data_IF_203984182449
#
_entry.id   IF_203984182449
#
_cell.length_a   1.000
_cell.length_b   1.000
_cell.length_c   1.000
_cell.angle_alpha   90.00
_cell.angle_beta   90.00
_cell.angle_gamma   90.00
#
_symmetry.space_group_name_H-M   'P 1'
#
loop_
_entity.id
_entity.type
_entity.pdbx_description
1 polymer ?
#
# COMPACT_ATOMS: atom_id res chain seq x y z
N UNK A 1 -3.12 -7.13 -10.42
CA UNK A 1 -2.87 -6.21 -9.43
C UNK A 1 -3.22 -5.06 -10.29
N UNK A 2 -3.41 -3.65 -9.08
CA UNK A 2 -4.35 -2.85 -9.34
C UNK A 2 -3.29 -1.88 -8.92
N UNK A 3 -3.01 -0.87 -9.94
CA UNK A 3 -2.00 0.15 -9.95
C UNK A 3 -2.55 1.27 -8.70
N UNK A 4 -1.19 1.95 -7.96
CA UNK A 4 -1.51 3.48 -7.15
C UNK A 4 -0.62 3.86 -6.49
N UNK A 5 -0.44 4.76 -6.00
CA UNK A 5 0.27 6.00 -5.83
C UNK A 5 0.56 5.68 -4.24
N UNK A 6 1.10 5.68 -3.36
CA UNK A 6 1.30 5.66 -2.08
C UNK A 6 0.85 7.43 -1.37
N UNK A 7 -0.17 7.39 -0.76
CA UNK A 7 -0.49 8.81 -0.10
C UNK A 7 0.28 8.63 1.05
N UNK A 8 0.75 8.02 2.09
CA UNK A 8 1.40 8.24 3.06
C UNK A 8 1.93 6.96 3.54
N UNK A 9 2.97 7.09 4.26
CA UNK A 9 3.77 5.81 5.06
C UNK A 9 4.40 6.51 6.18
N UNK A 10 3.70 5.80 7.42
CA UNK A 10 4.39 5.60 8.90
C UNK A 10 5.62 5.03 8.58
N UNK A 11 7.05 5.10 9.14
CA UNK A 11 7.89 4.39 9.03
C UNK A 11 7.90 3.62 10.32
N UNK A 12 7.56 4.54 11.19
CA UNK A 12 7.72 4.15 12.50
C UNK A 12 7.03 3.17 13.12
N UNK A 13 5.61 3.14 12.57
CA UNK A 13 4.43 2.34 13.11
C UNK A 13 4.61 1.35 11.81
N UNK A 14 4.96 1.60 10.68
CA UNK A 14 5.07 0.32 9.70
C UNK A 14 3.75 0.44 8.58
N UNK A 15 2.67 1.29 8.99
CA UNK A 15 1.60 1.41 7.91
C UNK A 15 1.23 2.67 7.15
N UNK A 16 1.01 2.51 6.50
CA UNK A 16 0.16 3.45 5.89
C UNK A 16 -1.15 3.68 4.71
N UNK A 17 -1.31 4.45 3.55
CA UNK A 17 -2.39 4.25 2.67
C UNK A 17 -1.76 4.48 1.18
N UNK A 18 -2.77 3.67 0.83
CA UNK A 18 -2.66 3.50 -0.72
C UNK A 18 -3.85 3.94 -1.46
N UNK A 19 -3.44 5.29 -2.47
CA UNK A 19 -4.35 6.09 -3.27
C UNK A 19 -4.79 5.27 -4.68
N UNK A 20 -5.51 3.93 -4.93
CA UNK A 20 -5.50 3.54 -6.17
C UNK A 20 -6.08 4.75 -7.52
N UNK A 21 -5.30 4.13 -8.56
CA UNK A 21 -5.36 5.15 -9.50
C UNK A 21 -6.89 5.33 -10.13
N UNK A 22 -7.32 4.48 -9.86
CA UNK A 22 -8.81 4.32 -10.51
C UNK A 22 -9.77 5.43 -10.08
N UNK A 23 -9.21 5.48 -8.71
CA UNK A 23 -10.09 6.86 -8.04
C UNK A 23 -10.86 6.14 -6.52
N UNK A 24 -11.11 4.60 -6.58
CA UNK A 24 -11.29 4.01 -5.59
C UNK A 24 -11.00 4.49 -3.93
N UNK A 25 -11.64 4.35 -3.24
CA UNK A 25 -11.15 4.75 -1.27
C UNK A 25 -9.85 4.28 -1.45
N UNK A 26 -8.93 5.01 -0.26
CA UNK A 26 -7.69 4.80 -0.14
C UNK A 26 -7.77 3.00 0.47
N UNK A 27 -6.82 2.39 0.31
CA UNK A 27 -6.41 1.03 0.45
C UNK A 27 -5.18 1.43 1.98
N UNK A 28 -5.61 0.96 3.08
CA UNK A 28 -4.87 0.49 3.95
C UNK A 28 -3.45 -0.47 3.93
N UNK A 29 -2.27 -0.14 3.87
CA UNK A 29 -1.24 -0.68 3.58
C UNK A 29 -0.19 -0.93 5.25
N UNK A 30 0.05 -2.47 5.18
CA UNK A 30 0.99 -2.66 6.34
C UNK A 30 2.55 -3.31 5.94
N UNK A 31 3.59 -3.13 6.73
CA UNK A 31 4.49 -2.97 5.99
C UNK A 31 4.98 -4.66 5.90
N UNK A 32 3.99 -5.09 6.42
CA UNK A 32 4.62 -7.46 6.26
C UNK A 32 3.52 -7.27 4.85
N UNK A 33 2.89 -6.62 4.02
CA UNK A 33 2.73 -7.20 2.89
C UNK A 33 3.41 -6.34 1.64
N UNK A 34 4.04 -5.53 2.27
CA UNK A 34 4.93 -5.24 1.16
C UNK A 34 6.43 -6.12 0.38
N UNK A 35 6.26 -6.33 -0.95
CA UNK A 35 7.31 -7.76 -1.41
C UNK A 35 8.50 -6.66 -1.29
N UNK A 36 9.69 -7.45 -1.39
CA UNK A 36 10.77 -7.21 -1.84
C UNK A 36 12.37 -7.24 -1.10
N UNK A 37 13.23 -7.07 -1.25
CA UNK A 37 14.49 -7.13 -0.28
C UNK A 37 14.52 -6.13 0.60
N UNK A 38 14.80 -6.46 1.86
CA UNK A 38 15.49 -5.30 2.66
C UNK A 38 14.57 -4.32 3.24
N UNK A 39 14.49 -3.58 2.22
CA UNK A 39 13.75 -2.11 2.69
C UNK A 39 11.69 -2.09 2.77
N UNK A 40 11.30 -2.43 4.07
CA UNK A 40 9.76 -2.50 3.72
C UNK A 40 9.12 -1.16 4.16
N UNK A 41 9.72 0.05 3.44
CA UNK A 41 8.83 1.08 3.68
C UNK A 41 8.46 1.79 2.45
N UNK A 42 7.46 3.01 2.24
CA UNK A 42 7.18 3.34 0.85
C UNK A 42 7.25 5.00 0.97
N UNK A 43 7.36 5.68 -0.04
CA UNK A 43 7.43 7.31 -0.32
C UNK A 43 6.31 7.67 -0.26
N UNK A 44 6.13 8.65 0.21
CA UNK A 44 5.19 9.69 -0.37
C UNK A 44 5.11 9.75 -1.89
N UNK A 45 3.88 9.43 -2.67
CA UNK A 45 3.95 9.86 -3.67
C UNK A 45 4.13 8.32 -4.53
N UNK A 46 5.11 7.88 -4.49
CA UNK A 46 5.78 6.51 -4.93
C UNK A 46 4.55 5.55 -5.60
N UNK A 47 4.92 5.16 -6.92
CA UNK A 47 4.20 4.26 -7.67
C UNK A 47 4.12 2.99 -7.40
N UNK A 48 3.23 1.73 -6.86
CA UNK A 48 2.89 1.06 -6.36
C UNK A 48 1.78 -0.19 -7.20
N UNK A 49 2.46 -1.51 -7.04
CA UNK A 49 0.99 -2.53 -7.52
C UNK A 49 0.59 -2.75 -6.27
N UNK A 50 -0.49 -3.22 -6.33
CA UNK A 50 -0.99 -4.10 -5.06
C UNK A 50 -2.28 -4.91 -5.45
N UNK A 51 -2.63 -5.78 -4.31
CA UNK A 51 -3.62 -6.34 -4.40
C UNK A 51 -4.23 -6.16 -2.98
N UNK A 52 -5.75 -6.17 -3.05
CA UNK A 52 -6.73 -5.47 -1.95
C UNK A 52 -7.90 -6.60 -1.75
N UNK A 53 -8.10 -6.60 -0.30
CA UNK A 53 -9.20 -7.44 -0.07
C UNK A 53 -10.10 -6.75 1.18
N UNK A 54 -11.21 -6.59 1.71
CA UNK A 54 -11.96 -5.97 2.17
C UNK A 54 -11.90 -6.28 3.36
N UNK A 55 -11.70 -5.70 4.36
CA UNK A 55 -10.87 -6.16 5.85
C UNK A 55 -12.13 -6.09 6.64
N UNK A 56 -12.11 -6.04 7.95
CA UNK A 56 -13.01 -5.56 9.25
C UNK A 56 -13.15 -3.90 8.94
N UNK A 57 -11.83 -3.23 8.21
CA UNK A 57 -12.02 -1.83 8.39
C UNK A 57 -11.64 -1.09 7.15
N UNK A 58 -12.25 -1.77 6.44
CA UNK A 58 -12.10 -1.55 4.58
C UNK A 58 -11.18 -2.35 4.41
N UNK A 59 -10.91 -1.36 3.08
CA UNK A 59 -10.05 -2.01 1.81
C UNK A 59 -8.33 -2.30 2.71
N UNK A 60 -7.83 -3.55 2.65
CA UNK A 60 -6.66 -3.61 2.78
C UNK A 60 -5.49 -4.19 1.76
N UNK A 61 -4.53 -3.57 1.81
CA UNK A 61 -3.77 -4.59 0.56
C UNK A 61 -3.30 -5.67 1.02
N UNK A 62 -3.29 -6.85 0.55
CA UNK A 62 -2.49 -7.81 0.96
C UNK A 62 -1.48 -8.37 0.32
N UNK A 63 -0.89 -7.45 -0.35
CA UNK A 63 0.31 -7.71 -1.48
C UNK A 63 1.04 -6.25 -1.83
N UNK A 64 1.80 -5.80 -2.03
CA UNK A 64 2.14 -4.51 -2.53
C UNK A 64 3.57 -5.06 -3.55
N UNK A 65 3.85 -4.64 -4.50
CA UNK A 65 5.14 -4.48 -5.09
C UNK A 65 5.20 -3.60 -5.35
N UNK A 66 6.68 -2.66 -5.51
CA UNK A 66 7.19 -1.62 -6.08
C UNK A 66 7.38 -1.24 -7.37
N UNK A 67 7.02 -0.63 -8.05
CA UNK A 67 7.28 0.31 -9.35
C UNK A 67 8.67 0.55 -10.17
#
# INVERSE_FOLDING_TARGET
MQAGEVKWFNDAKGFGFIKPTDGSDDVFVHFSVIQGDGFKSLAEGQKVEFEAARGPKGMQATKVLLR
#
